data_IF_306165812543
#
_entry.id   IF_306165812543
#
_cell.length_a   1.000
_cell.length_b   1.000
_cell.length_c   1.000
_cell.angle_alpha   90.00
_cell.angle_beta   90.00
_cell.angle_gamma   90.00
#
_symmetry.space_group_name_H-M   'P 1'
#
loop_
_entity.id
_entity.type
_entity.pdbx_description
1 polymer ?
#
# COMPACT_ATOMS: atom_id res chain seq x y z
N UNK A 1 -5.93 -2.55 -11.37
CA UNK A 1 -5.53 -1.23 -11.27
C UNK A 1 -3.99 -2.10 -12.02
N UNK A 2 -3.36 -1.97 -13.06
CA UNK A 2 -2.75 -2.37 -13.90
C UNK A 2 -0.94 -2.32 -12.87
N UNK A 3 -0.54 -3.27 -12.51
CA UNK A 3 0.72 -3.61 -11.49
C UNK A 3 2.12 -3.38 -12.10
N UNK A 4 1.64 -3.69 -13.05
CA UNK A 4 3.11 -3.57 -14.39
C UNK A 4 3.56 -2.49 -14.27
N UNK A 5 2.79 -1.07 -14.27
CA UNK A 5 3.25 0.38 -14.44
C UNK A 5 4.77 0.34 -13.43
N UNK A 6 4.50 -0.25 -12.19
CA UNK A 6 5.76 -0.20 -11.44
C UNK A 6 6.62 -0.60 -11.57
N UNK A 7 7.00 -1.61 -12.92
CA UNK A 7 8.03 -1.82 -13.07
C UNK A 7 8.84 -0.73 -14.18
N UNK A 8 8.43 0.00 -14.60
CA UNK A 8 8.90 1.33 -14.91
C UNK A 8 9.20 2.52 -14.42
N UNK A 9 9.21 1.97 -12.55
CA UNK A 9 9.51 2.96 -11.64
C UNK A 9 11.14 2.35 -11.21
N UNK A 10 12.19 3.48 -11.25
CA UNK A 10 13.02 2.93 -10.83
C UNK A 10 13.77 3.09 -9.78
N UNK A 11 12.86 3.39 -8.87
CA UNK A 11 13.00 3.07 -7.06
C UNK A 11 11.70 3.27 -6.30
N UNK A 12 12.28 2.56 -4.98
CA UNK A 12 10.97 2.50 -4.37
C UNK A 12 10.22 3.93 -3.81
N UNK A 13 10.95 4.82 -3.83
CA UNK A 13 10.26 6.19 -3.57
C UNK A 13 9.25 6.28 -4.77
N UNK A 14 9.76 6.59 -5.67
CA UNK A 14 8.57 6.80 -7.27
C UNK A 14 7.20 5.93 -7.04
N UNK A 15 7.43 4.88 -6.80
CA UNK A 15 6.68 3.66 -6.91
C UNK A 15 5.82 4.06 -5.90
N UNK A 16 5.91 4.20 -4.79
CA UNK A 16 5.63 4.57 -3.35
C UNK A 16 4.33 5.79 -3.86
N UNK A 17 5.29 7.12 -4.01
CA UNK A 17 4.54 8.24 -4.38
C UNK A 17 3.41 8.25 -5.66
N UNK A 18 3.83 7.42 -6.97
CA UNK A 18 2.76 6.88 -8.09
C UNK A 18 1.72 6.34 -7.20
N UNK A 19 2.03 5.26 -6.37
CA UNK A 19 1.10 4.58 -5.31
C UNK A 19 0.18 5.45 -4.97
N UNK A 20 0.51 6.09 -4.00
CA UNK A 20 -0.43 6.88 -3.07
C UNK A 20 -1.05 8.42 -4.03
N UNK A 21 -0.75 8.63 -4.93
CA UNK A 21 -0.96 10.09 -5.47
C UNK A 21 -1.97 9.14 -6.58
N UNK A 22 -2.09 7.85 -7.66
CA UNK A 22 -3.17 7.31 -7.91
C UNK A 22 -4.30 6.71 -6.78
N UNK A 23 -3.83 5.95 -5.54
CA UNK A 23 -5.29 6.18 -4.79
C UNK A 23 -6.12 7.09 -4.15
N UNK A 24 -5.59 8.57 -4.29
CA UNK A 24 -5.65 9.34 -3.32
C UNK A 24 -6.53 10.23 -4.21
N UNK A 25 -5.56 10.78 -5.15
CA UNK A 25 -6.32 12.10 -6.48
C UNK A 25 -7.03 11.25 -7.53
N UNK A 26 -6.29 10.21 -8.27
CA UNK A 26 -6.84 9.74 -9.40
C UNK A 26 -8.13 8.75 -9.08
N UNK A 27 -8.15 7.94 -8.36
CA UNK A 27 -9.34 7.10 -7.56
C UNK A 27 -10.20 7.83 -6.71
N UNK A 28 -9.62 8.33 -6.22
CA UNK A 28 -10.58 9.20 -5.16
C UNK A 28 -10.41 7.75 -3.54
N UNK A 29 -10.10 6.55 -3.35
CA UNK A 29 -9.96 5.83 -2.86
C UNK A 29 -9.80 6.13 -1.32
N UNK A 30 -10.29 5.81 -0.55
CA UNK A 30 -10.22 6.08 1.34
C UNK A 30 -9.09 4.89 1.62
N UNK A 31 -8.09 5.26 2.64
CA UNK A 31 -7.39 4.48 3.16
C UNK A 31 -7.49 2.96 2.81
N UNK A 32 -8.66 2.59 3.61
CA UNK A 32 -9.56 1.32 3.54
C UNK A 32 -9.51 0.65 2.29
N UNK A 33 -9.97 1.55 1.86
CA UNK A 33 -10.12 0.86 -0.21
C UNK A 33 -9.16 0.59 -0.48
N UNK A 34 -8.27 1.73 -0.09
CA UNK A 34 -6.94 1.41 -1.03
C UNK A 34 -5.74 0.59 -0.24
N UNK A 35 -6.00 -0.12 0.67
CA UNK A 35 -5.64 -1.03 1.36
C UNK A 35 -6.59 -2.50 1.15
N UNK A 36 -7.72 -2.45 0.63
CA UNK A 36 -8.05 -3.53 0.18
C UNK A 36 -7.86 -4.10 -0.88
N UNK A 37 -7.14 -3.10 -1.70
CA UNK A 37 -7.02 -3.41 -3.16
C UNK A 37 -5.20 -3.84 -3.17
N UNK A 38 -4.61 -2.95 -2.14
CA UNK A 38 -3.25 -3.53 -1.68
C UNK A 38 -3.52 -4.99 -1.72
N UNK A 39 -4.03 -5.47 -0.60
CA UNK A 39 -3.84 -7.10 0.04
C UNK A 39 -4.61 -7.96 -1.00
N UNK A 40 -5.90 -7.68 -1.87
CA UNK A 40 -6.11 -8.20 -3.16
C UNK A 40 -4.63 -8.69 -4.02
N UNK A 41 -4.18 -7.53 -4.38
CA UNK A 41 -2.76 -7.56 -5.29
C UNK A 41 -1.35 -8.39 -4.00
N UNK A 42 -1.42 -8.07 -3.09
CA UNK A 42 -0.41 -9.12 -2.56
C UNK A 42 -0.38 -10.29 -2.26
N UNK A 43 -1.78 -10.81 -2.38
CA UNK A 43 -2.14 -12.67 -2.65
C UNK A 43 -1.57 -13.11 -3.55
N UNK A 44 -1.72 -12.44 -5.16
CA UNK A 44 -1.58 -12.51 -6.34
C UNK A 44 -0.71 -12.07 -7.36
N UNK A 45 0.15 -11.13 -6.75
CA UNK A 45 1.00 -10.08 -7.27
C UNK A 45 2.57 -10.10 -6.43
N UNK A 46 3.59 -11.01 -6.84
CA UNK A 46 5.06 -10.58 -6.43
C UNK A 46 5.17 -9.28 -6.62
N UNK A 47 5.10 -8.39 -7.40
CA UNK A 47 5.17 -6.75 -7.14
C UNK A 47 4.86 -6.00 -6.84
N UNK A 48 3.77 -6.54 -5.77
CA UNK A 48 2.70 -5.67 -4.76
C UNK A 48 3.09 -5.80 -3.40
N UNK A 49 4.08 -7.40 -2.96
CA UNK A 49 4.82 -6.98 -1.99
C UNK A 49 5.85 -6.68 -1.51
N UNK A 50 6.52 -6.28 -3.11
CA UNK A 50 7.85 -4.97 -3.16
C UNK A 50 6.71 -3.95 -3.10
N UNK A 51 5.79 -3.23 -3.25
CA UNK A 51 5.36 -2.20 -2.99
C UNK A 51 4.96 -1.87 -1.65
N UNK A 52 4.45 -2.97 -0.99
CA UNK A 52 4.28 -3.38 0.59
C UNK A 52 5.24 -2.74 0.98
N UNK A 53 6.64 -3.06 0.91
CA UNK A 53 7.86 -3.44 1.14
C UNK A 53 8.52 -1.75 1.14
N UNK A 54 8.32 -0.97 -0.25
CA UNK A 54 9.13 0.44 -0.10
C UNK A 54 7.70 1.52 0.56
N UNK A 55 6.40 1.03 0.78
CA UNK A 55 5.61 1.86 0.88
C UNK A 55 5.64 1.94 2.91
N UNK A 56 5.84 0.68 3.48
CA UNK A 56 6.52 0.61 4.70
C UNK A 56 7.74 1.60 5.19
N UNK A 57 9.09 1.02 4.52
CA UNK A 57 9.91 2.19 4.56
C UNK A 57 9.84 3.63 4.39
N UNK A 58 8.97 4.35 3.15
CA UNK A 58 8.51 5.68 3.20
C UNK A 58 7.76 6.47 4.37
N UNK A 59 7.17 5.21 4.77
CA UNK A 59 6.37 5.73 6.02
C UNK A 59 6.91 5.64 7.42
N UNK A 60 8.22 5.07 7.67
CA UNK A 60 8.76 4.92 8.97
C UNK A 60 10.35 6.29 8.43
N UNK A 61 10.05 6.38 6.78
CA UNK A 61 11.45 7.80 6.83
C UNK A 61 10.64 9.09 7.32
N UNK A 62 10.99 9.83 7.92
CA UNK A 62 10.69 11.07 8.23
C UNK A 62 10.70 11.83 7.54
N UNK A 63 10.06 12.88 6.80
CA UNK A 63 10.17 14.15 5.91
C UNK A 63 10.04 14.01 4.56
N UNK A 64 9.74 12.45 4.12
CA UNK A 64 9.40 12.04 2.97
C UNK A 64 8.66 12.59 2.59
N UNK A 65 6.89 12.25 2.70
CA UNK A 65 5.69 12.71 2.13
C UNK A 65 5.58 13.81 2.73
N UNK A 66 4.99 14.75 1.99
CA UNK A 66 3.78 15.79 2.29
C UNK A 66 3.14 15.09 3.80
N UNK A 67 2.39 16.06 4.40
CA UNK A 67 1.87 15.54 5.84
C UNK A 67 0.76 14.40 5.17
N UNK A 68 -0.35 15.30 4.44
CA UNK A 68 -1.95 14.87 4.03
C UNK A 68 -1.44 13.22 3.50
N UNK A 69 -0.33 13.17 3.08
CA UNK A 69 -0.06 11.86 1.91
C UNK A 69 0.56 10.93 2.71
N UNK A 70 1.42 11.05 3.75
CA UNK A 70 2.17 10.72 5.12
C UNK A 70 0.56 10.23 5.99
N UNK A 71 -0.21 10.53 6.21
CA UNK A 71 -0.96 10.51 7.28
C UNK A 71 -1.86 9.45 6.30
N UNK A 72 -2.45 9.70 5.34
CA UNK A 72 -2.74 8.70 4.36
C UNK A 72 -2.39 7.32 4.25
N UNK A 73 -1.14 7.03 3.96
CA UNK A 73 -0.81 6.38 3.85
C UNK A 73 -0.13 4.99 5.38
N UNK A 74 -0.14 6.21 6.35
CA UNK A 74 -0.36 5.30 7.49
C UNK A 74 -1.73 4.27 7.90
N UNK A 75 -3.21 5.69 7.84
CA UNK A 75 -4.06 4.90 7.55
C UNK A 75 -4.23 3.76 6.76
N UNK A 76 -3.55 3.24 5.34
CA UNK A 76 -3.47 2.61 4.51
C UNK A 76 -2.79 1.31 4.99
N UNK A 77 -1.89 1.44 5.71
CA UNK A 77 -1.03 0.60 6.35
C UNK A 77 -1.68 -0.22 7.29
N UNK A 78 -2.11 0.33 8.56
CA UNK A 78 -2.93 -0.01 9.60
C UNK A 78 -3.98 -0.34 9.07
N UNK A 79 -4.64 -0.17 7.86
CA UNK A 79 -6.18 -1.12 7.45
C UNK A 79 -5.40 -2.11 6.92
N UNK A 80 -4.14 -2.65 6.36
CA UNK A 80 -3.49 -3.24 5.74
C UNK A 80 -2.94 -4.66 6.53
N UNK A 81 -2.51 -4.42 7.71
CA UNK A 81 -2.19 -4.81 8.87
C UNK A 81 -3.17 -5.53 9.31
N UNK A 82 -4.92 -4.99 9.79
CA UNK A 82 -5.48 -5.37 10.47
C UNK A 82 -6.54 -6.39 9.38
N UNK A 83 -6.63 -6.26 7.94
CA UNK A 83 -7.08 -7.37 7.38
C UNK A 83 -6.34 -7.95 6.80
N UNK A 84 -4.35 -8.67 7.19
CA UNK A 84 -3.32 -9.52 7.29
C UNK A 84 -4.01 -10.33 8.77
N UNK A 85 -4.30 -9.76 9.77
CA UNK A 85 -4.36 -10.21 11.40
C UNK A 85 -5.92 -10.90 11.19
N UNK A 86 -6.85 -10.84 10.37
CA UNK A 86 -8.17 -11.06 10.23
C UNK A 86 -7.49 -12.55 9.22
N UNK A 87 -7.26 -12.34 8.74
CA UNK A 87 -6.69 -13.53 7.66
C UNK A 87 -6.30 -15.08 8.74
N UNK A 88 -5.43 -14.73 9.39
CA UNK A 88 -4.14 -15.14 10.31
C UNK A 88 -5.26 -16.18 11.11
N UNK A 89 -5.88 -15.30 11.89
CA UNK A 89 -6.98 -15.71 13.07
C UNK A 89 -8.12 -16.45 12.36
N UNK A 90 -8.81 -16.90 10.72
CA UNK A 90 -9.78 -17.91 10.52
C UNK A 90 -8.50 -18.93 10.11
N UNK A 91 -7.53 -19.04 9.77
CA UNK A 91 -6.37 -20.29 9.27
C UNK A 91 -6.30 -20.97 10.73
N UNK A 92 -6.42 -20.08 12.01
CA UNK A 92 -5.94 -20.63 13.43
C UNK A 92 -7.04 -21.23 14.03
N UNK A 93 -8.58 -20.84 13.37
CA UNK A 93 -9.52 -21.93 13.94
C UNK A 93 -10.28 -22.51 12.90
N UNK A 94 -9.79 -22.88 11.95
CA UNK A 94 -10.14 -24.23 11.05
C UNK A 94 -8.89 -25.22 11.11
#
# INVERSE_FOLDING_TARGET
MNWYVMTLMPSARERADWFVDIQLRRYCHSPKKAALRLWKGYCTEPLVRQLLSDLQQIAAAEGQLPAEELRYLQALLAHFDWLACQQQMRLSLS
#
